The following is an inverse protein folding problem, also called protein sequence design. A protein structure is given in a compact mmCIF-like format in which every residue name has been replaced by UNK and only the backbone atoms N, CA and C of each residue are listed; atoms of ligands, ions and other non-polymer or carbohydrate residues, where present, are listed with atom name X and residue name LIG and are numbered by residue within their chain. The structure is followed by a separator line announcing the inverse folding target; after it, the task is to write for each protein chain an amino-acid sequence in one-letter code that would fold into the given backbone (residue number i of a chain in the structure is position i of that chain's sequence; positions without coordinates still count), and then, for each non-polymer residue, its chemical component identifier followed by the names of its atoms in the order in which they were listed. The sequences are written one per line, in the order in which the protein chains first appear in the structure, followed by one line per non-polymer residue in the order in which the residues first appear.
data_IF_607636800694
#
_entry.id   IF_607636800694
#
_cell.length_a   1.000
_cell.length_b   1.000
_cell.length_c   1.000
_cell.angle_alpha   90.00
_cell.angle_beta   90.00
_cell.angle_gamma   90.00
#
_symmetry.space_group_name_H-M   'P 1'
#
loop_
_entity.id
_entity.type
_entity.pdbx_description
1 polymer ?
#
# COMPACT_ATOMS: atom_id res chain seq x y z
N UNK A 1 -13.04 5.25 12.05
CA UNK A 1 -11.29 5.06 12.50
C UNK A 1 -10.65 5.03 10.82
N UNK A 2 -9.64 5.92 10.70
CA UNK A 2 -8.37 5.20 9.81
C UNK A 2 -7.44 4.36 9.87
N UNK A 3 -7.32 3.63 8.82
CA UNK A 3 -6.19 3.08 8.79
C UNK A 3 -5.14 3.42 8.34
N UNK A 4 -3.80 2.76 8.52
CA UNK A 4 -2.37 3.20 7.95
C UNK A 4 -2.11 3.04 6.96
N UNK A 5 -1.41 3.45 6.02
CA UNK A 5 -0.51 2.53 4.84
C UNK A 5 0.79 2.77 5.24
N UNK A 6 1.56 2.03 4.24
CA UNK A 6 2.84 2.13 3.82
C UNK A 6 3.03 1.94 2.30
N UNK A 7 3.45 2.78 1.68
CA UNK A 7 3.30 2.91 0.04
C UNK A 7 5.06 2.25 -0.16
N UNK A 8 4.92 1.10 -0.82
CA UNK A 8 5.98 0.74 -1.91
C UNK A 8 7.07 1.06 -2.07
N UNK A 9 8.79 0.80 -2.60
CA UNK A 9 8.98 1.68 -3.59
C UNK A 9 9.01 2.38 -4.72
N UNK A 10 7.94 1.82 -5.30
CA UNK A 10 7.63 2.35 -6.87
C UNK A 10 7.20 3.31 -6.40
N UNK A 11 6.59 3.71 -5.21
CA UNK A 11 5.87 4.92 -4.86
C UNK A 11 6.32 6.41 -4.38
N UNK A 12 6.52 7.29 -4.50
CA UNK A 12 7.59 8.81 -3.78
C UNK A 12 6.76 8.85 -2.91
N UNK A 13 7.88 9.60 -1.78
CA UNK A 13 7.35 9.99 -1.04
C UNK A 13 6.52 11.20 -1.19
N UNK A 14 6.34 11.61 -2.12
CA UNK A 14 5.60 12.89 -2.74
C UNK A 14 4.15 12.51 -2.26
N UNK A 15 3.64 11.27 -2.91
CA UNK A 15 2.82 10.63 -2.59
C UNK A 15 2.05 10.36 -1.34
N UNK A 16 3.07 9.91 -0.23
CA UNK A 16 2.96 10.17 0.87
C UNK A 16 2.77 11.24 2.04
N UNK A 17 3.31 12.40 1.10
CA UNK A 17 3.39 13.49 1.76
C UNK A 17 2.28 14.29 1.34
N UNK A 18 2.16 14.32 0.38
CA UNK A 18 0.08 15.05 -0.26
C UNK A 18 -0.96 14.35 1.02
N UNK A 19 -0.90 12.62 1.07
CA UNK A 19 -1.95 12.15 1.88
C UNK A 19 -1.45 12.98 3.50
N UNK A 20 -0.15 12.86 4.02
CA UNK A 20 -0.35 13.37 5.62
C UNK A 20 -0.41 14.56 5.58
N UNK A 21 -0.86 15.78 4.61
CA UNK A 21 -1.50 16.68 4.66
C UNK A 21 -2.80 16.94 4.74
N UNK A 22 -3.23 16.17 4.11
CA UNK A 22 -4.68 15.71 4.40
C UNK A 22 -5.25 14.82 5.31
N UNK A 23 -4.42 14.76 6.94
CA UNK A 23 -4.34 13.81 8.21
C UNK A 23 -4.36 12.46 7.79
N UNK A 24 -3.76 11.54 6.94
CA UNK A 24 -3.70 10.13 7.06
C UNK A 24 -2.70 10.07 7.10
N UNK A 25 -2.18 8.61 7.95
CA UNK A 25 -1.22 8.12 8.54
C UNK A 25 -0.68 7.16 6.95
N UNK A 26 0.34 7.87 6.77
CA UNK A 26 1.26 7.24 5.42
C UNK A 26 2.60 7.35 5.18
N UNK A 27 3.13 6.28 5.36
CA UNK A 27 4.55 6.15 5.13
C UNK A 27 5.11 6.17 3.59
N UNK A 28 6.13 6.02 3.40
CA UNK A 28 6.66 5.55 2.38
C UNK A 28 8.35 4.87 2.37
N UNK A 29 8.57 3.63 1.99
CA UNK A 29 9.42 2.95 1.83
C UNK A 29 10.59 3.50 1.32
N UNK A 30 10.68 4.24 0.53
CA UNK A 30 11.72 5.18 -0.41
C UNK A 30 12.47 6.36 0.69
N UNK A 31 11.61 6.90 1.79
CA UNK A 31 11.81 7.46 2.96
C UNK A 31 12.31 7.00 4.01
N UNK A 32 12.65 5.56 4.38
CA UNK A 32 13.04 4.90 5.13
C UNK A 32 14.55 4.03 4.48
N UNK A 33 15.52 4.12 5.17
CA UNK A 33 16.75 3.74 4.74
C UNK A 33 16.88 1.91 5.01
N UNK A 34 16.35 1.74 6.29
CA UNK A 34 15.90 0.40 6.56
C UNK A 34 14.86 -0.53 5.90
N UNK A 35 13.99 0.12 5.27
CA UNK A 35 12.97 -0.56 4.61
C UNK A 35 13.44 -0.80 3.18
N UNK A 36 14.25 0.13 2.39
CA UNK A 36 14.72 0.15 0.95
C UNK A 36 15.52 -0.78 0.52
N UNK A 37 14.95 -1.65 -0.36
CA UNK A 37 15.92 -3.22 -0.91
C UNK A 37 16.04 -4.05 -0.21
N UNK A 38 14.79 -3.71 0.68
CA UNK A 38 14.10 -5.58 1.35
C UNK A 38 13.11 -6.30 0.04
N UNK A 39 13.26 -7.56 0.37
CA UNK A 39 12.35 -8.22 -0.85
C UNK A 39 11.31 -8.22 -0.04
N UNK A 40 10.16 -8.40 -1.20
CA UNK A 40 8.57 -8.07 -0.60
C UNK A 40 8.46 -8.69 0.06
N UNK A 41 8.59 -10.17 1.01
CA UNK A 41 8.33 -11.04 2.19
C UNK A 41 8.09 -9.91 3.31
N UNK A 42 9.66 -9.51 3.03
CA UNK A 42 9.72 -8.51 4.39
C UNK A 42 9.50 -7.02 4.49
N UNK A 43 9.02 -6.34 2.96
CA UNK A 43 8.25 -5.37 3.46
C UNK A 43 7.11 -5.75 4.06
N UNK A 44 6.22 -6.88 3.33
CA UNK A 44 4.68 -7.10 4.06
C UNK A 44 4.92 -7.74 5.18
N UNK A 45 6.21 -8.15 6.08
CA UNK A 45 5.94 -8.32 7.02
C UNK A 45 6.07 -7.14 8.23
N UNK A 46 6.74 -6.26 7.75
CA UNK A 46 7.69 -4.75 8.29
C UNK A 46 5.79 -4.37 8.20
N UNK A 47 5.23 -4.28 7.25
CA UNK A 47 4.22 -3.43 7.10
C UNK A 47 3.21 -3.75 8.50
N UNK A 48 3.31 -5.20 8.46
CA UNK A 48 2.68 -6.36 9.11
C UNK A 48 2.37 -5.81 11.04
N UNK A 49 3.57 -5.74 10.72
CA UNK A 49 4.53 -5.29 12.19
C UNK A 49 3.95 -3.58 12.91
N UNK A 50 3.84 -3.23 11.77
CA UNK A 50 3.47 -1.79 12.04
C UNK A 50 2.03 -1.57 12.26
N UNK A 51 1.30 -2.33 11.82
CA UNK A 51 -0.45 -2.75 11.78
C UNK A 51 -0.46 -1.07 10.73
N UNK A 52 0.32 -1.36 9.28
CA UNK A 52 0.13 -0.55 7.84
C UNK A 52 -0.29 -1.77 7.27
N UNK A 53 -1.39 -1.17 6.18
CA UNK A 53 -1.52 -1.77 5.10
C UNK A 53 -0.68 -1.40 3.69
N UNK A 54 -0.28 -2.64 3.00
CA UNK A 54 0.76 -2.18 2.34
C UNK A 54 0.09 -1.73 0.98
N UNK A 55 0.49 -0.94 0.12
CA UNK A 55 0.46 0.07 -1.24
C UNK A 55 1.30 -0.42 -2.25
N UNK A 56 0.74 -1.26 -3.18
CA UNK A 56 2.16 -1.73 -4.39
C UNK A 56 1.62 -2.06 -5.69
N UNK A 57 2.22 -1.49 -6.61
CA UNK A 57 1.94 -2.12 -7.72
C UNK A 57 2.59 -3.63 -8.46
N UNK A 58 2.94 -4.23 -7.58
CA UNK A 58 3.63 -5.23 -7.60
C UNK A 58 2.64 -6.44 -7.56
N UNK A 59 1.59 -6.72 -8.69
CA UNK A 59 0.34 -7.12 -8.05
C UNK A 59 0.94 -9.05 -8.25
N UNK A 60 1.71 -9.14 -8.98
CA UNK A 60 2.31 -10.17 -9.23
C UNK A 60 2.71 -11.22 -8.37
N UNK A 61 3.47 -10.10 -7.44
CA UNK A 61 4.14 -11.11 -6.47
C UNK A 61 3.49 -10.72 -5.21
N UNK A 62 2.73 -10.06 -4.57
CA UNK A 62 2.01 -9.85 -3.97
C UNK A 62 0.75 -10.73 -3.85
N UNK A 63 0.09 -11.00 -4.55
CA UNK A 63 -0.82 -12.08 -4.86
C UNK A 63 -0.42 -13.20 -4.10
N UNK A 64 0.52 -14.08 -4.48
CA UNK A 64 0.71 -15.45 -4.43
C UNK A 64 1.14 -15.36 -2.60
N UNK A 65 2.02 -14.33 -2.25
CA UNK A 65 2.52 -13.64 -1.08
C UNK A 65 1.26 -13.55 -0.13
N UNK A 66 0.12 -13.22 -0.33
CA UNK A 66 -1.06 -12.92 -0.16
C UNK A 66 -1.55 -14.51 0.82
N UNK A 67 -1.65 -15.49 -0.64
CA UNK A 67 -1.85 -16.72 -0.56
C UNK A 67 -1.12 -17.64 0.31
N UNK A 68 0.15 -17.23 0.82
CA UNK A 68 1.17 -18.11 1.12
C UNK A 68 1.31 -17.82 2.63
N UNK A 69 0.31 -16.77 2.94
CA UNK A 69 0.09 -16.24 4.28
C UNK A 69 -0.99 -17.10 5.15
N UNK A 70 -1.92 -16.74 4.41
CA UNK A 70 -3.50 -17.25 4.47
C UNK A 70 -2.92 -19.51 4.71
N UNK A 71 -2.32 -19.56 4.02
CA UNK A 71 -2.28 -21.44 3.79
C UNK A 71 -1.29 -21.24 4.99
N UNK A 72 -0.43 -20.44 5.44
CA UNK A 72 0.26 -20.47 6.40
C UNK A 72 -0.49 -20.17 7.93
N UNK A 73 -1.36 -20.08 8.11
CA UNK A 73 -2.08 -18.91 9.34
C UNK A 73 -1.95 -17.93 9.87
N UNK A 74 -0.91 -16.99 9.08
CA UNK A 74 -0.51 -15.98 9.10
C UNK A 74 -1.22 -14.60 8.92
N UNK A 75 -1.22 -13.90 9.77
CA UNK A 75 -2.13 -12.23 8.95
C UNK A 75 -1.23 -11.36 8.62
N UNK A 76 -1.83 -10.71 7.90
CA UNK A 76 -0.95 -8.96 7.49
C UNK A 76 -2.24 -8.10 7.74
N UNK A 77 -1.99 -6.89 8.11
CA UNK A 77 -2.35 -5.62 7.81
C UNK A 77 -3.50 -5.38 6.38
N UNK A 78 -3.44 -6.08 5.70
CA UNK A 78 -3.81 -5.62 4.50
C UNK A 78 -2.65 -4.73 3.40
N UNK A 79 -3.23 -5.43 1.79
CA UNK A 79 -2.36 -5.15 0.65
C UNK A 79 -3.49 -4.67 -0.09
N UNK A 80 -3.44 -3.26 -0.61
CA UNK A 80 -3.90 -2.53 -1.79
C UNK A 80 -2.76 -2.78 -3.10
N UNK A 81 -3.38 -2.83 -4.17
CA UNK A 81 -2.84 -3.32 -5.15
C UNK A 81 -3.40 -2.13 -5.87
N UNK A 82 -2.60 -1.75 -6.80
CA UNK A 82 -3.15 -0.70 -7.97
C UNK A 82 -2.36 -1.50 -9.30
N UNK A 83 -2.85 -1.20 -10.73
CA UNK A 83 -2.77 -1.50 -11.89
C UNK A 83 -1.65 -0.22 -11.97
N UNK A 84 -0.63 -0.67 -13.10
CA UNK A 84 -0.38 0.42 -13.96
C UNK A 84 -1.39 0.56 -15.21
N UNK A 85 -2.28 -0.12 -15.61
CA UNK A 85 -3.15 -0.67 -16.39
C UNK A 85 -3.79 1.39 -16.35
N UNK A 86 -4.77 0.75 -14.74
CA UNK A 86 -5.47 1.86 -14.44
C UNK A 86 -4.95 3.16 -13.45
N UNK A 87 -3.61 3.00 -13.60
CA UNK A 87 -2.99 3.81 -13.16
C UNK A 87 -1.53 4.32 -14.23
N UNK A 88 -1.62 4.49 -15.29
CA UNK A 88 -0.67 4.88 -15.95
C UNK A 88 0.70 5.83 -15.17
N UNK A 89 1.68 5.27 -15.43
CA UNK A 89 2.80 6.01 -14.76
C UNK A 89 3.63 7.20 -15.65
N UNK A 90 2.82 7.76 -16.21
CA UNK A 90 2.91 9.44 -16.72
C UNK A 90 2.92 10.60 -15.39
N UNK A 91 2.90 11.46 -16.33
CA UNK A 91 2.09 13.30 -15.31
C UNK A 91 1.25 13.25 -14.48
N UNK A 92 0.45 12.57 -14.63
CA UNK A 92 -1.32 12.39 -14.08
C UNK A 92 -0.95 11.08 -12.95
N UNK A 93 -0.55 10.32 -12.70
CA UNK A 93 0.52 9.38 -11.79
C UNK A 93 0.31 9.85 -10.24
N UNK A 94 1.10 10.68 -10.08
CA UNK A 94 0.92 10.82 -8.33
C UNK A 94 -0.60 11.48 -8.05
N UNK A 95 -1.10 12.48 -8.64
CA UNK A 95 -2.41 12.90 -8.26
C UNK A 95 -3.24 11.83 -8.73
N UNK A 96 -3.42 10.95 -9.51
CA UNK A 96 -4.48 10.09 -9.50
C UNK A 96 -4.43 8.88 -8.29
N UNK A 97 -3.16 8.69 -8.50
CA UNK A 97 -3.11 7.95 -7.26
C UNK A 97 -3.06 8.31 -5.35
N UNK A 98 -3.36 9.48 -5.41
CA UNK A 98 -3.45 10.72 -4.46
C UNK A 98 -4.91 10.62 -4.15
N UNK A 99 -5.52 10.96 -5.21
CA UNK A 99 -7.19 10.86 -5.21
C UNK A 99 -7.94 9.80 -4.91
N UNK A 100 -7.58 8.47 -5.34
CA UNK A 100 -7.70 7.33 -5.16
C UNK A 100 -7.33 6.36 -4.00
N UNK A 101 -6.29 6.91 -3.00
CA UNK A 101 -6.26 6.58 -1.89
C UNK A 101 -6.98 7.67 -1.06
N UNK A 102 -6.99 8.72 -1.46
CA UNK A 102 -7.65 9.90 -0.21
C UNK A 102 -9.46 9.19 -0.49
N UNK A 103 -9.58 8.50 -1.68
CA UNK A 103 -11.33 7.73 -1.86
C UNK A 103 -11.23 6.83 -1.06
N UNK A 104 -10.38 5.68 -1.11
CA UNK A 104 -10.16 4.67 -0.45
C UNK A 104 -10.14 4.77 1.24
N UNK A 105 -9.73 5.74 1.50
CA UNK A 105 -9.46 6.50 3.39
C UNK A 105 -10.80 6.36 3.95
N UNK A 106 -11.59 7.03 2.74
CA UNK A 106 -13.22 7.96 3.40
C UNK A 106 -14.19 6.29 3.17
N UNK A 107 -13.56 5.45 2.88
CA UNK A 107 -14.57 4.08 3.20
C UNK A 107 -13.79 3.38 4.35
N UNK A 108 -14.80 3.07 5.26
CA UNK A 108 -14.40 3.03 6.84
C UNK A 108 -13.72 1.44 6.72
N UNK A 109 -13.92 0.33 5.61
CA UNK A 109 -13.47 -0.96 5.57
C UNK A 109 -12.91 -0.88 4.10
N UNK A 110 -12.22 0.31 3.91
CA UNK A 110 -11.16 0.08 2.11
C UNK A 110 -10.10 -0.93 2.36
N UNK A 111 -10.05 -1.12 3.67
CA UNK A 111 -9.04 -1.93 3.84
C UNK A 111 -8.75 -2.59 5.06
N UNK A 112 -8.42 -3.54 5.01
CA UNK A 112 -7.79 -4.29 6.94
C UNK A 112 -7.48 -5.32 6.89
N UNK A 113 -7.20 -6.22 8.08
CA UNK A 113 -6.46 -7.17 8.08
C UNK A 113 -7.03 -8.38 7.29
N UNK A 114 -5.87 -8.95 6.54
CA UNK A 114 -6.06 -9.92 5.25
C UNK A 114 -7.10 -9.44 4.44
N UNK A 115 -7.44 -8.97 3.83
CA UNK A 115 -7.71 -8.38 3.01
C UNK A 115 -7.14 -7.41 1.63
N UNK A 116 -7.23 -8.08 1.17
CA UNK A 116 -6.46 -7.56 -0.68
C UNK A 116 -7.60 -6.88 -1.39
N UNK A 117 -7.27 -5.68 -1.76
CA UNK A 117 -7.95 -4.84 -2.64
C UNK A 117 -7.31 -4.30 -3.90
N UNK A 118 -7.96 -4.01 -4.97
CA UNK A 118 -7.60 -3.37 -6.11
C UNK A 118 -8.31 -1.75 -5.97
N UNK A 119 -6.87 -1.22 -6.21
CA UNK A 119 -7.30 0.49 -6.40
C UNK A 119 -8.11 0.77 -7.17
N UNK A 120 -8.91 1.28 -7.52
CA UNK A 120 -10.16 1.84 -8.04
C UNK A 120 -9.57 3.27 -8.61
N UNK A 121 -9.71 3.51 -9.76
CA UNK A 121 -9.60 5.04 -10.12
C UNK A 121 -10.73 5.91 -10.23
#
# INVERSE_FOLDING_TARGET
MSYALLLDEMLSDDVAGQLRKRGHDVLAVVADPALVGLPDEQILAEATKAARALVTANVKDFVPLDARYKSAGRQHAGVVLLSTKTFPQDQSFTGAVVSALTALFAKPDGVGPDRVVFLAR
#
